data_IF_163073864382
#
_entry.id   IF_163073864382
#
_cell.length_a   1.000
_cell.length_b   1.000
_cell.length_c   1.000
_cell.angle_alpha   90.00
_cell.angle_beta   90.00
_cell.angle_gamma   90.00
#
_symmetry.space_group_name_H-M   'P 1'
#
loop_
_entity.id
_entity.type
_entity.pdbx_description
1 polymer ?
#
# COMPACT_ATOMS: atom_id res chain seq x y z
N UNK A 1 7.55 -9.09 -2.92
CA UNK A 1 7.16 -9.36 -2.42
C UNK A 1 6.91 -8.56 -1.09
N UNK A 2 5.62 -8.46 -0.47
CA UNK A 2 5.39 -6.80 0.12
C UNK A 2 6.22 -6.59 1.01
N UNK A 3 6.49 -5.45 0.76
CA UNK A 3 7.36 -5.10 2.58
C UNK A 3 7.15 -5.55 3.69
N UNK A 4 7.33 -5.51 4.85
CA UNK A 4 6.77 -5.22 6.08
C UNK A 4 6.24 -3.36 6.51
N UNK A 5 6.43 -3.26 5.64
CA UNK A 5 6.36 -1.28 6.15
C UNK A 5 4.78 -1.58 5.13
N UNK A 6 4.52 -2.10 3.79
CA UNK A 6 3.54 -1.75 3.47
C UNK A 6 2.43 -3.08 3.85
N UNK A 7 2.91 -4.11 4.39
CA UNK A 7 1.80 -4.91 5.23
C UNK A 7 1.04 -3.83 6.54
N UNK A 8 2.14 -3.21 7.02
CA UNK A 8 1.86 -2.22 8.37
C UNK A 8 0.88 -1.19 7.95
N UNK A 9 1.45 -0.38 6.86
CA UNK A 9 0.65 0.58 5.83
C UNK A 9 -0.92 0.08 5.65
N UNK A 10 -1.11 -1.24 4.83
CA UNK A 10 -2.31 -1.45 5.05
C UNK A 10 -2.67 -1.75 6.44
N UNK A 11 -2.43 -2.38 7.49
CA UNK A 11 -2.90 -3.01 8.52
C UNK A 11 -3.66 -1.14 8.95
N UNK A 12 -3.04 -0.27 9.23
CA UNK A 12 -3.50 1.23 9.71
C UNK A 12 -4.81 1.79 8.84
N UNK A 13 -4.38 1.82 7.43
CA UNK A 13 -5.05 2.17 6.23
C UNK A 13 -6.92 1.61 6.63
N UNK A 14 -6.54 -0.12 6.72
CA UNK A 14 -8.03 -0.85 7.49
C UNK A 14 -8.50 -1.05 8.15
N UNK A 15 -7.96 -0.38 9.47
CA UNK A 15 -8.11 0.10 10.62
C UNK A 15 -8.98 1.28 10.91
N UNK A 16 -8.67 2.77 10.13
CA UNK A 16 -9.01 3.87 9.93
C UNK A 16 -10.14 3.70 8.73
N UNK A 17 -10.30 2.53 8.12
CA UNK A 17 -11.08 2.66 6.90
C UNK A 17 -12.53 2.24 7.64
N UNK A 18 -12.24 0.95 8.46
CA UNK A 18 -13.67 0.77 9.88
C UNK A 18 -14.35 1.63 10.54
N UNK A 19 -13.63 2.99 10.23
CA UNK A 19 -13.79 3.87 11.70
C UNK A 19 -14.59 4.89 10.68
N UNK A 20 -14.21 4.94 9.28
CA UNK A 20 -14.98 6.17 8.55
C UNK A 20 -15.78 7.02 8.93
N UNK A 21 -16.83 8.01 9.29
CA UNK A 21 -17.08 8.91 9.69
C UNK A 21 -17.31 8.97 10.97
N UNK A 22 -16.55 7.97 11.68
CA UNK A 22 -16.71 7.94 13.15
C UNK A 22 -15.13 8.92 14.12
N UNK A 23 -14.87 8.67 15.01
CA UNK A 23 -13.91 8.94 15.86
C UNK A 23 -12.61 9.13 15.41
N UNK A 24 -12.13 9.70 15.23
CA UNK A 24 -10.36 9.62 14.81
C UNK A 24 -9.53 8.43 16.04
N UNK A 25 -8.72 8.40 15.84
CA UNK A 25 -7.55 7.19 16.71
C UNK A 25 -6.49 7.59 16.88
N UNK A 26 -5.59 7.90 17.77
CA UNK A 26 -4.41 7.83 18.17
C UNK A 26 -3.79 6.86 17.71
N UNK A 27 -2.09 7.25 17.44
CA UNK A 27 -1.18 6.54 16.89
C UNK A 27 -1.30 5.19 18.11
N UNK A 28 -1.12 5.60 19.55
CA UNK A 28 -1.02 4.18 20.54
C UNK A 28 -2.38 3.38 20.41
N UNK A 29 -3.46 3.97 19.76
CA UNK A 29 -4.68 2.86 19.88
C UNK A 29 -4.64 1.70 18.34
N UNK A 30 -4.03 2.63 17.50
CA UNK A 30 -3.44 1.80 16.11
C UNK A 30 -2.30 0.66 16.16
N UNK A 31 -1.35 1.35 16.77
CA UNK A 31 0.02 0.51 16.60
C UNK A 31 -0.34 -0.53 18.17
N UNK A 32 -1.44 -0.51 19.06
CA UNK A 32 -1.81 -1.34 19.97
C UNK A 32 -2.86 -2.44 19.26
N UNK A 33 -3.54 -2.08 18.54
CA UNK A 33 -5.12 -2.86 17.92
C UNK A 33 -4.58 -3.26 17.17
N UNK A 34 -3.27 -3.27 16.03
CA UNK A 34 -2.81 -3.55 14.79
C UNK A 34 -1.21 -4.46 15.13
N UNK A 35 -0.49 -4.14 16.56
CA UNK A 35 0.27 -5.01 16.96
C UNK A 35 1.97 -4.32 15.78
N UNK A 36 1.56 -2.95 15.96
CA UNK A 36 2.79 -2.70 15.07
C UNK A 36 3.89 -1.40 16.10
N UNK A 37 5.06 -1.62 15.71
CA UNK A 37 5.75 -0.53 16.39
C UNK A 37 5.70 0.68 16.45
N UNK A 38 5.51 1.49 17.62
CA UNK A 38 4.83 3.03 17.31
C UNK A 38 5.78 4.34 16.47
N UNK A 39 7.12 3.85 16.30
CA UNK A 39 7.95 4.33 15.27
C UNK A 39 8.10 4.35 13.94
N UNK A 40 7.63 3.12 13.61
CA UNK A 40 7.42 2.78 12.43
C UNK A 40 6.23 3.39 11.80
N UNK A 41 4.94 3.28 12.52
CA UNK A 41 4.09 3.65 12.13
C UNK A 41 3.65 5.33 12.25
N UNK A 42 4.35 5.71 13.07
CA UNK A 42 4.76 7.27 12.94
C UNK A 42 5.05 7.85 11.48
N UNK A 43 5.98 7.19 10.63
CA UNK A 43 6.70 7.37 9.66
C UNK A 43 5.64 6.78 8.09
N UNK A 44 4.68 5.68 8.71
CA UNK A 44 4.00 5.44 8.10
C UNK A 44 2.83 6.23 7.81
N UNK A 45 2.14 6.87 8.94
CA UNK A 45 0.89 7.69 8.95
C UNK A 45 1.32 9.38 8.23
N UNK A 46 2.71 9.48 8.62
CA UNK A 46 3.39 10.85 7.67
C UNK A 46 2.94 10.81 6.36
N UNK A 47 3.80 9.88 5.95
CA UNK A 47 3.49 9.44 4.09
C UNK A 47 2.44 9.27 3.99
N UNK A 48 1.60 8.55 4.48
CA UNK A 48 -0.22 8.71 4.10
C UNK A 48 -0.68 10.08 4.55
N UNK A 49 -0.81 10.68 5.14
CA UNK A 49 -0.97 11.63 5.48
C UNK A 49 -0.65 12.89 4.19
N UNK A 50 0.98 12.84 4.26
CA UNK A 50 1.08 13.85 2.85
C UNK A 50 0.65 13.12 1.87
N UNK A 51 0.23 11.97 1.16
CA UNK A 51 -0.26 11.68 0.02
C UNK A 51 -1.69 12.34 0.05
N UNK A 52 -2.22 12.66 0.74
CA UNK A 52 -3.63 13.52 1.51
C UNK A 52 -5.10 11.26 1.53
N UNK A 53 -4.16 10.87 2.07
CA UNK A 53 -5.28 9.90 1.96
C UNK A 53 -5.86 10.17 3.65
N UNK A 54 -4.90 10.36 4.82
CA UNK A 54 -5.42 10.43 6.13
C UNK A 54 -5.33 12.28 6.47
N UNK A 55 -6.17 12.41 7.02
CA UNK A 55 -5.94 13.96 8.27
C UNK A 55 -5.41 13.80 9.60
N UNK A 56 -4.46 14.85 10.21
CA UNK A 56 -4.71 14.57 11.36
C UNK A 56 -5.04 16.34 12.31
N UNK A 57 -5.64 14.99 13.25
CA UNK A 57 -6.34 16.38 14.03
C UNK A 57 -5.30 16.82 15.29
N UNK A 58 -5.43 17.86 15.47
CA UNK A 58 -4.89 18.51 16.51
C UNK A 58 -5.42 18.83 18.12
N UNK A 59 -5.27 18.81 19.25
CA UNK A 59 -6.21 18.76 20.94
C UNK A 59 -5.26 18.51 21.59
N UNK A 60 -6.02 17.98 23.15
CA UNK A 60 -5.22 17.64 24.14
C UNK A 60 -5.07 15.78 23.36
N UNK A 61 -6.15 15.35 22.53
CA UNK A 61 -5.71 14.03 22.04
C UNK A 61 -5.58 14.25 20.72
N UNK A 62 -4.77 14.35 20.13
CA UNK A 62 -4.15 13.82 18.55
C UNK A 62 -4.69 12.84 18.13
N UNK A 63 -4.86 12.88 16.76
CA UNK A 63 -5.38 11.47 16.24
C UNK A 63 -5.24 11.73 14.74
N UNK A 64 -5.35 10.90 13.97
CA UNK A 64 -6.20 10.39 12.61
C UNK A 64 -6.84 10.12 12.15
N UNK A 65 -7.73 10.42 10.81
CA UNK A 65 -8.78 10.47 10.24
C UNK A 65 -8.56 9.92 8.74
N UNK A 66 -9.21 8.92 8.42
CA UNK A 66 -9.36 8.76 6.38
C UNK A 66 -9.46 9.67 6.14
N UNK A 67 -8.83 10.79 5.26
CA UNK A 67 -9.63 11.39 4.49
C UNK A 67 -9.99 11.90 3.70
N UNK A 68 -10.19 10.21 2.40
CA UNK A 68 -10.66 10.09 1.65
C UNK A 68 -11.99 8.94 1.85
N UNK A 69 -12.71 8.52 0.84
CA UNK A 69 -13.77 7.54 1.77
C UNK A 69 -12.96 6.47 1.00
N UNK A 70 -13.51 4.95 1.91
CA UNK A 70 -12.61 3.88 1.72
C UNK A 70 -12.67 3.20 0.48
N UNK A 71 -13.95 3.88 -0.21
CA UNK A 71 -14.15 3.45 -1.97
C UNK A 71 -13.29 3.85 -2.95
N UNK A 72 -12.74 5.16 -2.50
CA UNK A 72 -11.52 5.71 -3.24
C UNK A 72 -10.37 5.51 -3.47
N UNK A 73 -9.79 4.53 -2.16
CA UNK A 73 -8.44 4.33 -1.97
C UNK A 73 -8.30 2.75 -2.53
N UNK A 74 -7.55 2.40 -3.45
CA UNK A 74 -7.15 1.12 -3.76
C UNK A 74 -6.01 0.29 -3.29
N UNK A 75 -6.14 -0.42 -2.78
CA UNK A 75 -4.84 -1.37 -2.79
C UNK A 75 -3.63 -0.87 -3.02
N UNK A 76 -3.47 -1.01 -4.66
CA UNK A 76 -2.67 -0.35 -5.71
C UNK A 76 -1.82 0.90 -5.30
N UNK A 77 -2.64 1.78 -4.47
CA UNK A 77 -2.39 3.12 -4.30
C UNK A 77 -1.36 2.91 -2.91
N UNK A 78 -1.73 2.34 -1.99
CA UNK A 78 -0.86 2.13 -0.61
C UNK A 78 -0.07 1.26 -1.06
N UNK A 79 -0.08 0.65 -2.11
CA UNK A 79 1.62 -0.23 -2.37
C UNK A 79 1.84 0.20 -2.95
N UNK A 80 1.70 1.22 -3.81
CA UNK A 80 2.57 2.29 -4.30
C UNK A 80 3.55 3.28 -4.13
N UNK A 81 2.56 3.36 -3.23
CA UNK A 81 3.39 4.39 -1.94
C UNK A 81 4.61 4.13 -0.86
N UNK A 82 4.70 2.80 -0.79
CA UNK A 82 5.76 2.09 -0.15
C UNK A 82 6.50 0.69 -0.60
N UNK A 83 6.37 0.25 -1.72
CA UNK A 83 6.93 -0.37 -2.50
C UNK A 83 7.40 0.61 -3.91
N UNK A 84 8.94 0.05 -3.66
CA UNK A 84 9.48 0.74 -5.34
C UNK A 84 8.95 -0.02 -6.85
N UNK A 85 8.59 -1.48 -6.55
CA UNK A 85 8.06 -2.32 -7.54
C UNK A 85 7.32 -3.34 -6.84
N UNK A 86 5.93 -3.66 -8.13
CA UNK A 86 5.35 -4.14 -7.88
C UNK A 86 5.18 -5.56 -8.75
N UNK A 87 6.24 -5.31 -9.77
CA UNK A 87 6.91 -6.40 -10.43
C UNK A 87 8.06 -7.69 -9.05
N UNK A 88 8.03 -9.02 -9.50
CA UNK A 88 9.19 -9.96 -9.09
C UNK A 88 9.91 -9.96 -10.08
N UNK A 89 10.12 -9.39 -11.01
CA UNK A 89 11.40 -9.14 -12.04
C UNK A 89 11.42 -7.75 -12.80
N UNK A 90 12.67 -7.80 -12.77
CA UNK A 90 13.19 -6.21 -12.36
C UNK A 90 12.89 -5.95 -14.34
N UNK A 91 13.43 -6.64 -15.19
CA UNK A 91 12.81 -6.42 -16.13
C UNK A 91 11.63 -6.04 -16.85
N UNK A 92 10.36 -6.12 -16.03
CA UNK A 92 8.81 -5.62 -16.19
C UNK A 92 8.84 -4.70 -15.52
N UNK A 93 9.63 -3.65 -14.47
CA UNK A 93 9.61 -3.20 -14.07
C UNK A 93 9.37 -1.45 -14.99
N UNK A 94 9.20 -0.19 -14.58
CA UNK A 94 8.88 0.80 -15.56
C UNK A 94 10.56 1.43 -15.84
N UNK A 95 10.43 2.36 -16.65
CA UNK A 95 11.71 3.29 -17.67
C UNK A 95 12.80 3.24 -15.65
N UNK A 96 12.27 3.49 -15.11
CA UNK A 96 13.30 4.48 -14.09
C UNK A 96 13.87 2.88 -13.07
N UNK A 97 13.12 1.98 -12.92
CA UNK A 97 13.34 0.74 -12.12
C UNK A 97 14.28 -0.45 -13.13
N UNK A 98 13.91 -0.19 -14.50
CA UNK A 98 14.40 -1.33 -15.29
C UNK A 98 16.05 -1.91 -15.36
N UNK A 99 15.91 -2.79 -15.43
CA UNK A 99 17.09 -3.97 -15.15
C UNK A 99 17.46 -4.83 -15.97
N UNK A 100 18.47 -4.89 -16.93
CA UNK A 100 18.93 -5.84 -18.07
C UNK A 100 18.46 -7.11 -16.89
N UNK A 101 18.06 -8.81 -17.21
CA UNK A 101 18.41 -9.53 -17.00
C UNK A 101 19.77 -10.50 -17.61
N UNK A 102 20.75 -10.33 -16.54
CA UNK A 102 21.99 -11.33 -17.03
C UNK A 102 21.90 -12.20 -17.38
N UNK A 103 20.70 -13.11 -17.17
CA UNK A 103 20.81 -14.48 -17.75
C UNK A 103 19.67 -14.30 -18.62
N UNK A 104 19.57 -12.68 -19.56
CA UNK A 104 18.26 -13.18 -20.97
C UNK A 104 19.55 -12.40 -21.77
N UNK A 105 18.80 -14.02 -22.84
CA UNK A 105 19.41 -13.56 -24.33
C UNK A 105 18.64 -12.51 -25.62
N UNK A 106 16.97 -12.69 -24.80
CA UNK A 106 16.48 -11.51 -25.69
C UNK A 106 15.18 -11.69 -25.03
N UNK A 107 15.15 -10.65 -24.39
CA UNK A 107 13.64 -10.44 -23.85
C UNK A 107 11.97 -10.56 -24.29
N UNK A 108 12.16 -10.71 -25.94
CA UNK A 108 11.30 -10.62 -26.75
C UNK A 108 10.88 -12.03 -26.87
N UNK A 109 11.40 -13.25 -26.43
CA UNK A 109 11.53 -14.20 -26.57
C UNK A 109 11.58 -15.47 -25.29
N UNK A 110 11.93 -14.69 -24.29
CA UNK A 110 12.09 -15.01 -23.00
C UNK A 110 10.56 -15.61 -22.14
N UNK A 111 10.60 -16.94 -22.12
CA UNK A 111 9.83 -17.34 -21.42
C UNK A 111 9.11 -17.09 -20.59
N UNK A 112 10.33 -17.00 -19.41
CA UNK A 112 9.99 -16.40 -17.70
C UNK A 112 9.22 -14.98 -17.95
N UNK A 113 9.67 -14.24 -18.44
CA UNK A 113 9.28 -12.95 -18.90
C UNK A 113 8.05 -13.06 -19.44
N UNK A 114 7.20 -13.74 -20.35
CA UNK A 114 6.24 -13.40 -20.48
C UNK A 114 5.13 -13.95 -19.32
N UNK A 115 5.62 -15.24 -19.09
CA UNK A 115 4.73 -15.65 -18.48
C UNK A 115 4.81 -14.77 -16.84
N UNK A 116 5.65 -14.48 -16.43
CA UNK A 116 5.87 -13.30 -15.32
C UNK A 116 5.02 -11.93 -15.78
N UNK A 117 4.69 -12.02 -16.95
CA UNK A 117 4.19 -10.18 -17.93
C UNK A 117 2.82 -10.30 -17.38
N UNK A 118 2.18 -11.88 -17.68
CA UNK A 118 0.80 -11.81 -16.97
C UNK A 118 0.69 -11.76 -15.96
N UNK A 119 1.58 -12.50 -15.19
CA UNK A 119 1.37 -12.74 -13.54
C UNK A 119 1.41 -11.03 -12.88
N UNK A 120 1.96 -10.50 -13.41
CA UNK A 120 2.49 -8.72 -13.40
C UNK A 120 1.18 -7.89 -13.35
N UNK A 121 0.64 -8.05 -14.73
CA UNK A 121 -0.59 -7.59 -15.20
C UNK A 121 -1.81 -8.14 -14.24
N UNK A 122 -1.77 -8.81 -13.94
CA UNK A 122 -3.35 -9.56 -13.42
C UNK A 122 -3.35 -9.34 -11.54
N UNK A 123 -2.22 -8.86 -11.57
CA UNK A 123 -1.90 -8.56 -9.91
C UNK A 123 -2.16 -7.25 -10.05
N UNK A 124 -1.56 -6.20 -10.79
CA UNK A 124 -1.80 -4.79 -10.60
C UNK A 124 -3.35 -4.48 -11.01
N UNK A 125 -4.12 -5.66 -11.71
CA UNK A 125 -5.33 -5.42 -11.81
C UNK A 125 -6.33 -5.59 -10.68
N UNK A 126 -5.69 -6.65 -9.96
CA UNK A 126 -6.51 -7.03 -8.84
C UNK A 126 -6.40 -6.12 -8.21
N UNK A 127 -5.04 -5.44 -7.44
CA UNK A 127 -4.98 -4.37 -6.72
C UNK A 127 -5.09 -2.64 -6.94
N UNK A 128 -5.44 -2.86 -8.02
CA UNK A 128 -6.13 -1.60 -8.77
C UNK A 128 -7.33 -1.40 -8.65
N UNK A 129 -8.28 -2.80 -8.73
CA UNK A 129 -9.85 -2.90 -8.57
C UNK A 129 -9.85 -3.20 -7.01
N UNK A 130 -9.19 -3.53 -6.25
CA UNK A 130 -9.65 -3.75 -4.90
C UNK A 130 -9.72 -2.85 -3.99
N UNK A 131 -10.53 -1.76 -3.15
CA UNK A 131 -10.59 -0.86 -2.46
C UNK A 131 -10.62 -1.17 -0.95
N UNK A 132 -10.36 0.04 -0.02
CA UNK A 132 -10.27 -0.46 1.09
C UNK A 132 -12.23 -1.35 1.39
N UNK A 133 -13.24 -0.12 1.12
CA UNK A 133 -14.37 -0.29 1.48
C UNK A 133 -14.48 -1.90 0.78
N UNK A 134 -14.26 -2.64 0.00
CA UNK A 134 -14.07 -4.37 -0.37
C UNK A 134 -13.54 -5.30 0.60
N UNK A 135 -12.33 -4.36 1.27
CA UNK A 135 -11.69 -5.40 2.36
C UNK A 135 -12.32 -5.18 3.26
N UNK A 136 -13.08 -3.77 4.19
CA UNK A 136 -13.65 -3.99 5.47
C UNK A 136 -15.23 -4.76 5.45
N UNK A 137 -15.42 -5.27 4.05
CA UNK A 137 -17.04 -5.96 3.93
C UNK A 137 -16.74 -7.17 4.40
N UNK A 138 -15.28 -7.78 4.78
CA UNK A 138 -15.18 -9.26 4.94
C UNK A 138 -14.70 -9.52 6.09
#
# INVERSE_FOLDING_TARGET
MLSKQTRYAMLATIFLARRYGGEKATIAQIAESERIPQRVLERILLKLKNRGYLESMRGKVGGYLLACRPEDITLLDIVILFEDSVSMLACLCTDDEYRECEFCKDEATCPIRSTFAGIYHQTVEILRTTTLADIIKH
#
